data_IF_548526002156
#
_entry.id   IF_548526002156
#
_cell.length_a   1.000
_cell.length_b   1.000
_cell.length_c   1.000
_cell.angle_alpha   90.00
_cell.angle_beta   90.00
_cell.angle_gamma   90.00
#
_symmetry.space_group_name_H-M   'P 1'
#
loop_
_entity.id
_entity.type
_entity.pdbx_description
1 polymer ?
#
# COMPACT_ATOMS: atom_id res chain seq x y z
N UNK A 1 44.42 -25.80 -61.95
CA UNK A 1 45.68 -26.74 -62.29
C UNK A 1 47.39 -25.62 -61.80
N UNK A 2 48.17 -26.01 -60.77
CA UNK A 2 49.46 -25.09 -61.18
C UNK A 2 50.03 -25.63 -62.17
N UNK A 3 51.51 -24.66 -62.57
CA UNK A 3 51.53 -24.44 -63.98
C UNK A 3 52.52 -25.37 -64.23
N UNK A 4 53.32 -25.81 -63.16
CA UNK A 4 53.71 -27.55 -63.55
C UNK A 4 53.54 -28.63 -64.00
N UNK A 5 52.15 -28.32 -63.01
CA UNK A 5 51.38 -30.04 -63.35
C UNK A 5 50.12 -29.77 -64.90
N UNK A 6 49.94 -28.78 -64.73
CA UNK A 6 49.34 -28.63 -66.37
C UNK A 6 50.68 -28.92 -67.66
N UNK A 7 51.42 -28.12 -67.47
CA UNK A 7 52.95 -28.48 -68.69
C UNK A 7 52.77 -29.59 -68.53
N UNK A 8 53.34 -30.70 -67.26
CA UNK A 8 53.86 -31.98 -67.61
C UNK A 8 52.56 -33.15 -67.93
N UNK A 9 51.38 -32.84 -67.73
CA UNK A 9 50.13 -33.20 -68.02
C UNK A 9 49.90 -33.29 -69.50
N UNK A 10 50.39 -32.26 -70.22
CA UNK A 10 50.61 -31.83 -71.68
C UNK A 10 51.39 -33.01 -72.18
N UNK A 11 52.46 -32.68 -71.82
CA UNK A 11 53.92 -33.66 -72.16
C UNK A 11 53.79 -35.20 -71.93
N UNK A 12 52.90 -35.73 -71.23
CA UNK A 12 52.54 -37.27 -70.82
C UNK A 12 51.77 -37.15 -71.99
N UNK A 13 50.91 -37.05 -72.62
CA UNK A 13 49.96 -36.95 -73.62
C UNK A 13 50.00 -37.69 -75.05
N UNK A 14 49.46 -38.58 -75.72
CA UNK A 14 50.31 -38.93 -76.93
C UNK A 14 49.03 -37.91 -78.15
N UNK A 15 49.89 -37.63 -78.90
CA UNK A 15 49.44 -36.33 -79.87
C UNK A 15 48.12 -36.44 -80.26
N UNK A 16 47.69 -38.11 -80.51
CA UNK A 16 45.81 -38.14 -80.86
C UNK A 16 44.90 -37.52 -79.90
N UNK A 17 45.29 -37.94 -78.66
CA UNK A 17 44.52 -37.43 -77.18
C UNK A 17 44.53 -35.86 -77.06
N UNK A 18 45.66 -35.44 -77.56
CA UNK A 18 45.82 -33.81 -77.79
C UNK A 18 44.81 -33.22 -78.33
N UNK A 19 44.64 -33.49 -79.70
CA UNK A 19 43.88 -33.13 -80.83
C UNK A 19 42.60 -32.85 -80.45
N UNK A 20 41.69 -34.12 -79.99
CA UNK A 20 40.67 -34.09 -79.38
C UNK A 20 40.22 -33.46 -78.19
N UNK A 21 41.65 -33.08 -77.24
CA UNK A 21 41.16 -32.53 -76.19
C UNK A 21 40.83 -30.92 -76.53
N UNK A 22 42.02 -30.76 -77.32
CA UNK A 22 42.14 -29.25 -78.20
C UNK A 22 40.74 -29.04 -78.55
N UNK A 23 40.30 -29.58 -79.82
CA UNK A 23 38.74 -29.50 -80.22
C UNK A 23 38.02 -29.51 -79.13
N UNK A 24 37.45 -29.91 -77.97
CA UNK A 24 36.57 -30.05 -77.31
C UNK A 24 36.90 -28.90 -76.00
N UNK A 25 37.94 -28.51 -75.89
CA UNK A 25 38.17 -27.19 -74.81
C UNK A 25 37.71 -25.90 -75.04
N UNK A 26 37.24 -25.50 -74.23
CA UNK A 26 36.88 -24.16 -73.88
C UNK A 26 37.52 -22.75 -74.94
N UNK A 27 37.37 -21.48 -75.15
CA UNK A 27 38.56 -20.77 -75.32
C UNK A 27 39.48 -20.37 -73.76
N UNK A 28 38.65 -20.52 -72.89
CA UNK A 28 39.99 -19.93 -71.60
C UNK A 28 40.46 -20.67 -71.26
N UNK A 29 40.40 -22.06 -71.28
CA UNK A 29 41.20 -23.45 -71.28
C UNK A 29 42.05 -23.16 -72.21
N UNK A 30 41.99 -23.23 -73.29
CA UNK A 30 42.50 -23.45 -74.23
C UNK A 30 43.93 -22.21 -73.68
N UNK A 31 43.18 -20.77 -73.71
CA UNK A 31 44.01 -19.69 -73.13
C UNK A 31 45.21 -20.18 -72.51
N UNK A 32 45.05 -20.69 -70.89
CA UNK A 32 45.55 -20.76 -70.06
C UNK A 32 46.53 -22.12 -70.53
N UNK A 33 46.41 -23.13 -70.78
CA UNK A 33 47.31 -23.79 -71.56
C UNK A 33 48.31 -23.09 -72.06
N UNK A 34 47.92 -22.56 -73.26
CA UNK A 34 49.25 -21.27 -74.14
C UNK A 34 49.62 -20.40 -73.67
N UNK A 35 49.18 -19.81 -72.66
CA UNK A 35 49.93 -18.73 -71.58
C UNK A 35 50.80 -19.65 -70.65
N UNK A 36 51.35 -21.29 -70.67
CA UNK A 36 52.11 -21.42 -69.50
C UNK A 36 53.11 -22.16 -70.50
N UNK A 37 52.98 -22.54 -71.67
CA UNK A 37 53.93 -22.82 -72.59
C UNK A 37 55.09 -21.46 -72.68
N UNK A 38 56.50 -22.45 -73.16
CA UNK A 38 57.49 -21.77 -73.60
C UNK A 38 57.60 -21.54 -75.48
N UNK A 39 58.23 -20.67 -75.79
CA UNK A 39 57.80 -20.84 -77.08
C UNK A 39 57.88 -22.23 -77.82
N UNK A 40 59.37 -22.48 -77.70
CA UNK A 40 60.21 -24.28 -77.94
C UNK A 40 58.41 -24.68 -77.81
N UNK A 41 57.82 -25.03 -76.57
CA UNK A 41 56.66 -25.96 -76.92
C UNK A 41 55.91 -25.45 -77.55
N UNK A 42 55.19 -23.75 -77.64
CA UNK A 42 54.37 -23.71 -78.42
C UNK A 42 54.45 -24.18 -79.62
N UNK A 43 55.44 -24.10 -80.11
CA UNK A 43 56.16 -24.47 -81.87
C UNK A 43 55.87 -25.92 -81.94
N UNK A 44 56.69 -26.87 -80.55
CA UNK A 44 56.26 -28.58 -80.70
C UNK A 44 55.04 -28.80 -80.71
N UNK A 45 54.31 -27.81 -80.20
CA UNK A 45 52.68 -27.90 -79.79
C UNK A 45 51.94 -28.10 -81.46
N UNK A 46 52.27 -26.35 -82.31
CA UNK A 46 51.61 -27.03 -83.75
C UNK A 46 52.09 -27.34 -84.48
N UNK A 47 53.59 -27.92 -84.79
CA UNK A 47 54.23 -29.06 -85.29
C UNK A 47 53.66 -30.18 -85.36
N UNK A 48 52.96 -30.44 -84.22
CA UNK A 48 52.66 -31.90 -83.61
C UNK A 48 50.48 -32.11 -83.95
N UNK A 49 50.05 -31.32 -84.15
CA UNK A 49 48.75 -31.29 -83.72
C UNK A 49 48.41 -31.34 -85.30
N UNK A 50 47.16 -31.50 -85.46
CA UNK A 50 46.53 -31.47 -86.89
C UNK A 50 45.47 -30.31 -87.31
N UNK A 51 45.44 -30.04 -88.40
CA UNK A 51 44.66 -28.59 -88.63
C UNK A 51 43.27 -28.32 -88.39
N UNK A 52 42.65 -28.87 -87.94
CA UNK A 52 41.56 -28.81 -87.02
C UNK A 52 41.57 -28.64 -85.55
N UNK A 53 42.50 -29.36 -84.71
CA UNK A 53 42.71 -28.80 -83.45
C UNK A 53 43.33 -26.69 -83.37
N UNK A 54 44.25 -26.77 -84.61
CA UNK A 54 44.67 -25.74 -84.75
C UNK A 54 43.51 -24.86 -84.77
N UNK A 55 42.66 -24.71 -85.89
CA UNK A 55 41.44 -24.16 -85.67
C UNK A 55 40.67 -24.01 -84.65
N UNK A 56 40.59 -24.95 -84.34
CA UNK A 56 39.64 -24.76 -83.04
C UNK A 56 40.05 -23.97 -82.02
N UNK A 57 41.78 -24.09 -82.20
CA UNK A 57 42.52 -22.79 -81.07
C UNK A 57 42.19 -21.51 -81.34
N UNK A 58 42.41 -21.12 -82.30
CA UNK A 58 42.69 -19.28 -82.97
C UNK A 58 41.40 -19.36 -83.25
N UNK A 59 40.24 -19.91 -83.36
CA UNK A 59 38.49 -19.59 -83.15
C UNK A 59 38.04 -19.18 -81.95
N UNK A 60 38.23 -20.09 -80.72
CA UNK A 60 38.04 -19.71 -79.50
C UNK A 60 38.89 -18.81 -78.52
N UNK A 61 40.00 -18.65 -78.48
CA UNK A 61 41.31 -17.94 -77.97
C UNK A 61 40.77 -16.53 -77.98
N UNK A 62 40.64 -15.46 -76.66
CA UNK A 62 41.13 -14.07 -76.68
C UNK A 62 41.29 -13.43 -77.97
N UNK A 63 40.87 -12.28 -78.49
CA UNK A 63 41.19 -11.46 -79.34
C UNK A 63 42.79 -11.14 -79.45
N UNK A 64 43.01 -10.51 -78.29
CA UNK A 64 44.04 -9.82 -77.50
C UNK A 64 44.68 -10.68 -77.43
N UNK A 65 45.22 -12.30 -77.54
CA UNK A 65 46.05 -12.89 -77.00
C UNK A 65 46.77 -13.79 -78.34
N UNK A 66 45.47 -13.38 -79.41
CA UNK A 66 46.01 -14.23 -80.87
C UNK A 66 47.71 -13.10 -81.07
N UNK A 67 47.88 -12.23 -81.01
CA UNK A 67 49.12 -11.48 -81.78
C UNK A 67 49.92 -11.93 -80.96
N UNK A 68 49.97 -12.29 -79.31
CA UNK A 68 50.95 -12.88 -78.63
C UNK A 68 51.27 -14.39 -78.94
N UNK A 69 50.62 -15.08 -79.30
CA UNK A 69 50.82 -16.61 -79.80
C UNK A 69 51.26 -16.57 -81.49
N UNK A 70 50.99 -15.74 -82.36
CA UNK A 70 51.61 -15.94 -83.56
C UNK A 70 52.83 -15.37 -84.01
N UNK A 71 53.64 -14.25 -82.70
CA UNK A 71 54.79 -14.02 -82.74
C UNK A 71 55.53 -14.92 -82.12
N UNK A 72 55.37 -16.07 -80.86
CA UNK A 72 56.05 -16.86 -80.56
C UNK A 72 55.99 -18.05 -82.00
N UNK A 73 54.87 -18.16 -82.64
CA UNK A 73 54.99 -19.40 -83.51
C UNK A 73 56.39 -19.34 -84.89
N UNK A 74 56.95 -20.35 -84.96
CA UNK A 74 57.83 -20.42 -86.25
C UNK A 74 56.97 -20.10 -87.67
N UNK A 75 57.49 -19.82 -88.40
CA UNK A 75 57.50 -19.44 -89.54
C UNK A 75 56.65 -20.48 -90.19
N UNK A 76 57.23 -21.86 -90.37
CA UNK A 76 56.55 -22.54 -90.90
C UNK A 76 55.22 -23.09 -90.10
N UNK A 77 55.50 -23.09 -88.52
CA UNK A 77 54.08 -23.13 -88.27
C UNK A 77 52.92 -22.06 -88.46
N UNK A 78 53.49 -21.17 -88.77
CA UNK A 78 52.87 -19.59 -89.13
C UNK A 78 52.04 -20.21 -90.25
N UNK A 79 53.02 -20.72 -91.30
CA UNK A 79 51.93 -21.53 -92.72
C UNK A 79 50.97 -22.23 -92.57
N UNK A 80 51.17 -22.89 -91.31
CA UNK A 80 50.71 -24.16 -91.03
C UNK A 80 48.88 -23.78 -90.77
N UNK A 81 49.80 -22.81 -89.69
CA UNK A 81 48.20 -22.14 -88.68
C UNK A 81 47.09 -21.77 -89.94
N UNK A 82 47.64 -20.66 -90.55
CA UNK A 82 46.75 -19.64 -91.24
C UNK A 82 46.19 -20.58 -92.88
N UNK A 83 46.98 -21.74 -92.82
CA UNK A 83 46.37 -22.54 -93.82
C UNK A 83 45.28 -22.98 -93.44
N UNK A 84 45.24 -23.83 -92.21
CA UNK A 84 44.19 -24.31 -91.04
C UNK A 84 43.19 -23.80 -90.50
N UNK A 85 43.30 -22.26 -90.72
CA UNK A 85 42.01 -21.32 -90.36
C UNK A 85 40.86 -21.45 -91.29
N UNK A 86 39.42 -21.45 -90.70
CA UNK A 86 38.11 -21.29 -90.98
C UNK A 86 38.28 -19.69 -91.35
N UNK A 87 37.02 -18.79 -92.31
CA UNK A 87 37.27 -17.58 -92.76
C UNK A 87 36.91 -16.69 -91.54
N UNK A 88 36.24 -16.96 -90.47
CA UNK A 88 35.67 -16.64 -89.17
C UNK A 88 36.80 -16.10 -88.57
N UNK A 89 37.54 -17.57 -88.22
CA UNK A 89 38.70 -17.08 -87.64
C UNK A 89 40.12 -16.67 -88.26
N UNK A 90 40.16 -16.66 -89.68
CA UNK A 90 40.86 -15.70 -90.15
C UNK A 90 40.60 -13.68 -89.63
N UNK A 91 39.06 -13.92 -90.11
CA UNK A 91 38.98 -12.15 -89.62
C UNK A 91 39.52 -11.79 -88.47
N UNK A 92 39.06 -12.88 -87.23
CA UNK A 92 39.67 -12.86 -86.01
C UNK A 92 40.90 -12.46 -85.83
N UNK A 93 41.54 -13.54 -86.16
CA UNK A 93 43.00 -13.21 -86.25
C UNK A 93 43.95 -11.67 -86.94
N UNK A 94 42.89 -11.41 -88.19
CA UNK A 94 43.50 -10.41 -88.44
C UNK A 94 43.11 -8.89 -87.27
N UNK A 95 41.84 -8.60 -87.48
CA UNK A 95 41.65 -8.00 -86.26
C UNK A 95 42.34 -7.44 -84.94
N UNK A 96 42.58 -9.02 -84.60
CA UNK A 96 43.49 -9.32 -83.04
C UNK A 96 45.26 -9.26 -83.68
N UNK A 97 45.69 -8.88 -84.93
CA UNK A 97 47.00 -9.17 -85.17
C UNK A 97 47.14 -7.40 -84.98
N UNK A 98 48.93 -7.20 -84.95
CA UNK A 98 49.08 -6.16 -84.62
C UNK A 98 49.77 -5.71 -86.68
N UNK A 99 49.91 -4.15 -86.76
CA UNK A 99 50.33 -4.17 -88.09
C UNK A 99 51.39 -4.95 -88.81
N UNK A 100 52.11 -4.92 -87.99
CA UNK A 100 53.62 -5.28 -88.48
C UNK A 100 53.30 -7.28 -88.41
N UNK A 101 52.82 -7.84 -87.44
CA UNK A 101 52.50 -9.23 -87.68
C UNK A 101 52.04 -9.31 -89.39
N UNK A 102 50.57 -8.30 -89.58
CA UNK A 102 49.96 -8.70 -90.29
C UNK A 102 50.81 -8.26 -91.99
N UNK A 103 51.40 -7.52 -91.70
CA UNK A 103 52.51 -7.35 -93.03
C UNK A 103 52.91 -9.23 -93.21
N UNK A 104 53.95 -9.73 -92.14
CA UNK A 104 54.81 -10.55 -91.59
C UNK A 104 53.53 -11.95 -91.82
N UNK A 105 52.35 -12.05 -92.06
CA UNK A 105 51.64 -12.89 -92.05
C UNK A 105 51.09 -12.73 -93.86
N UNK A 106 51.09 -11.76 -94.30
CA UNK A 106 50.57 -11.60 -95.88
C UNK A 106 52.19 -11.95 -96.74
N UNK A 107 52.85 -12.07 -96.03
CA UNK A 107 54.39 -12.30 -97.21
C UNK A 107 54.57 -13.73 -97.36
N UNK A 108 54.12 -14.69 -95.88
CA UNK A 108 53.82 -16.02 -96.11
C UNK A 108 53.11 -17.19 -96.28
N UNK A 109 51.85 -15.97 -97.34
CA UNK A 109 51.36 -16.99 -97.68
C UNK A 109 51.23 -16.70 -99.54
N UNK A 110 50.37 -18.19 -100.13
CA UNK A 110 50.83 -18.51 -101.21
C UNK A 110 49.30 -16.85 -101.70
N UNK A 111 50.18 -16.46 -103.12
CA UNK A 111 49.23 -15.61 -103.79
C UNK A 111 47.84 -15.39 -104.25
N UNK A 112 46.97 -16.34 -104.26
CA UNK A 112 45.63 -16.29 -104.73
C UNK A 112 45.09 -16.00 -102.92
N UNK A 113 45.66 -16.39 -101.61
CA UNK A 113 45.28 -16.11 -100.49
C UNK A 113 45.47 -14.59 -100.01
N UNK A 114 45.83 -14.30 -100.71
CA UNK A 114 46.81 -12.42 -100.12
C UNK A 114 45.63 -11.52 -100.98
N UNK A 115 45.09 -11.39 -101.74
CA UNK A 115 44.01 -10.84 -102.53
C UNK A 115 42.48 -10.35 -101.49
N UNK A 116 42.09 -11.76 -100.86
CA UNK A 116 41.11 -12.03 -100.22
C UNK A 116 41.23 -11.51 -98.86
N UNK A 117 42.46 -11.34 -98.42
CA UNK A 117 42.60 -10.81 -97.30
C UNK A 117 42.44 -9.19 -97.10
N UNK A 118 42.93 -8.46 -98.29
CA UNK A 118 43.35 -6.71 -97.88
C UNK A 118 41.62 -6.07 -98.62
N UNK A 119 40.75 -6.77 -99.28
CA UNK A 119 39.28 -6.61 -99.35
C UNK A 119 38.77 -6.54 -98.27
N UNK A 120 39.14 -7.12 -97.07
CA UNK A 120 38.35 -7.46 -95.56
C UNK A 120 38.58 -6.65 -95.00
N UNK A 121 39.48 -5.50 -95.41
CA UNK A 121 40.24 -4.83 -94.59
C UNK A 121 39.96 -3.28 -94.42
N UNK A 122 39.52 -2.73 -95.59
CA UNK A 122 38.95 -1.45 -96.54
C UNK A 122 37.43 -0.83 -96.13
N UNK A 123 36.82 -1.87 -96.32
CA UNK A 123 35.14 -1.95 -96.09
C UNK A 123 34.37 -1.20 -94.68
N UNK A 124 35.66 -1.69 -93.87
CA UNK A 124 35.08 -1.28 -92.45
C UNK A 124 35.88 -0.11 -92.36
N UNK A 125 36.82 0.85 -92.68
CA UNK A 125 37.42 1.72 -91.92
C UNK A 125 36.43 2.98 -92.61
N UNK A 126 35.81 2.61 -93.83
CA UNK A 126 35.06 3.54 -94.66
C UNK A 126 33.35 3.85 -93.71
N UNK A 127 32.80 2.66 -93.21
CA UNK A 127 31.54 3.12 -92.51
C UNK A 127 31.90 3.65 -91.06
N UNK A 128 32.87 3.36 -90.51
CA UNK A 128 33.34 4.37 -88.95
C UNK A 128 33.71 5.51 -89.01
N UNK A 129 34.20 6.22 -90.35
CA UNK A 129 34.32 7.59 -90.49
C UNK A 129 32.81 8.49 -90.68
N UNK A 130 32.10 7.40 -91.51
CA UNK A 130 30.55 8.33 -91.84
C UNK A 130 29.95 8.17 -90.69
N UNK A 131 29.83 7.50 -89.87
CA UNK A 131 29.09 7.63 -88.37
C UNK A 131 29.19 8.86 -87.37
N UNK A 132 30.43 8.94 -87.51
CA UNK A 132 30.98 10.03 -86.61
C UNK A 132 30.74 11.46 -86.66
N UNK A 133 30.79 11.77 -88.38
CA UNK A 133 30.27 13.20 -88.82
C UNK A 133 28.63 13.62 -88.11
N UNK A 134 27.94 12.64 -88.91
CA UNK A 134 26.75 12.76 -88.26
C UNK A 134 25.81 13.34 -87.13
N UNK A 135 26.51 12.81 -85.77
CA UNK A 135 26.58 12.65 -84.75
C UNK A 135 26.87 14.20 -83.71
N UNK A 136 28.00 14.45 -84.41
CA UNK A 136 28.67 15.90 -83.53
C UNK A 136 27.91 17.30 -84.13
N UNK A 137 27.28 17.26 -85.06
CA UNK A 137 27.06 18.26 -85.86
C UNK A 137 25.08 18.71 -85.31
N UNK A 138 24.83 17.69 -84.70
CA UNK A 138 23.15 17.95 -84.98
C UNK A 138 22.40 17.90 -83.16
N UNK A 139 23.89 17.57 -81.90
CA UNK A 139 23.65 17.61 -80.46
C UNK A 139 23.91 19.05 -80.11
N UNK A 140 25.21 19.86 -80.50
CA UNK A 140 25.64 21.03 -79.83
C UNK A 140 24.32 22.09 -80.17
N UNK A 141 24.00 22.67 -81.30
CA UNK A 141 23.07 23.15 -81.36
C UNK A 141 21.77 22.89 -80.91
N UNK A 142 20.98 22.24 -80.24
CA UNK A 142 19.83 21.99 -79.64
C UNK A 142 19.80 21.56 -78.06
N UNK A 143 20.78 21.45 -77.53
CA UNK A 143 21.40 21.42 -75.93
C UNK A 143 21.71 22.31 -75.62
N UNK A 144 22.00 23.64 -76.44
CA UNK A 144 22.28 25.25 -75.35
C UNK A 144 20.88 25.92 -75.37
N UNK A 145 20.17 25.79 -76.54
CA UNK A 145 19.16 26.64 -76.36
C UNK A 145 17.80 25.96 -75.61
N UNK A 146 17.77 24.42 -75.16
CA UNK A 146 17.22 23.40 -74.45
C UNK A 146 18.26 24.37 -73.02
N UNK A 147 19.15 24.37 -72.88
CA UNK A 147 19.72 24.44 -71.17
C UNK A 147 19.42 26.27 -70.95
N UNK A 148 19.18 27.02 -72.01
CA UNK A 148 18.67 28.33 -71.79
C UNK A 148 17.28 28.34 -71.32
N UNK A 149 16.07 27.62 -71.98
CA UNK A 149 14.88 27.66 -71.63
C UNK A 149 14.92 27.15 -70.11
N UNK A 150 15.43 26.14 -69.91
CA UNK A 150 15.65 25.17 -68.87
C UNK A 150 15.88 26.10 -67.19
N UNK A 151 17.13 26.90 -67.54
CA UNK A 151 17.78 27.80 -67.18
C UNK A 151 16.33 28.95 -66.19
N UNK A 152 15.50 29.63 -67.36
CA UNK A 152 14.60 30.38 -67.04
C UNK A 152 13.38 30.22 -66.24
N UNK A 153 13.10 28.48 -66.63
CA UNK A 153 12.38 28.17 -66.49
C UNK A 153 12.09 27.53 -64.54
N UNK A 154 13.40 27.25 -64.63
CA UNK A 154 13.65 27.03 -62.76
C UNK A 154 14.23 28.28 -62.37
N UNK A 155 14.76 29.17 -62.46
CA UNK A 155 14.33 30.88 -62.20
C UNK A 155 12.83 31.04 -61.75
N UNK A 156 12.33 31.49 -62.57
CA UNK A 156 10.74 31.18 -62.66
C UNK A 156 10.24 30.47 -61.46
N UNK A 157 10.17 28.93 -61.44
CA UNK A 157 10.27 27.92 -60.08
C UNK A 157 10.24 28.16 -58.63
N UNK A 158 11.92 28.49 -58.58
CA UNK A 158 12.72 29.38 -57.74
C UNK A 158 11.99 30.29 -57.00
N UNK A 159 11.13 31.80 -57.80
CA UNK A 159 10.91 32.75 -57.49
C UNK A 159 9.34 32.68 -56.64
N UNK A 160 8.67 31.58 -57.65
CA UNK A 160 7.55 31.54 -56.97
C UNK A 160 7.41 30.45 -56.18
N UNK A 161 8.49 29.54 -55.84
CA UNK A 161 8.72 29.00 -54.44
C UNK A 161 9.14 29.63 -53.32
N UNK A 162 10.02 30.61 -53.55
CA UNK A 162 10.03 31.65 -52.76
C UNK A 162 9.05 32.88 -52.10
N UNK A 163 8.34 33.23 -52.86
CA UNK A 163 7.24 33.75 -52.83
C UNK A 163 6.51 33.42 -52.29
N UNK A 164 6.23 31.57 -52.19
CA UNK A 164 4.93 31.17 -51.48
C UNK A 164 6.05 30.88 -49.51
N UNK A 165 7.60 30.16 -49.79
CA UNK A 165 7.90 30.36 -48.27
C UNK A 165 7.85 31.47 -47.76
N UNK A 166 7.70 32.93 -48.12
CA UNK A 166 7.89 34.09 -47.64
C UNK A 166 6.43 34.04 -46.98
N UNK A 167 5.47 34.32 -48.00
CA UNK A 167 3.81 34.22 -47.48
C UNK A 167 3.29 32.89 -46.22
N UNK A 168 4.18 31.67 -46.42
CA UNK A 168 4.12 30.93 -45.03
C UNK A 168 4.73 31.18 -43.85
N UNK A 169 6.50 31.74 -43.90
CA UNK A 169 6.80 32.57 -43.10
C UNK A 169 5.47 33.69 -42.12
N UNK A 170 5.18 34.58 -43.03
CA UNK A 170 4.40 35.87 -42.42
C UNK A 170 3.49 35.33 -41.73
N UNK A 171 2.29 34.03 -42.61
CA UNK A 171 1.38 32.95 -42.00
C UNK A 171 2.12 32.81 -40.00
N UNK A 172 2.80 32.08 -40.42
CA UNK A 172 3.46 31.31 -38.95
C UNK A 172 3.86 32.54 -37.82
N UNK A 173 4.28 33.60 -38.41
CA UNK A 173 4.92 34.60 -37.47
C UNK A 173 3.62 34.93 -36.97
N UNK A 174 2.33 35.51 -37.64
CA UNK A 174 0.90 35.82 -37.34
C UNK A 174 0.60 35.05 -36.49
N UNK A 175 0.38 33.40 -36.81
CA UNK A 175 -0.10 32.50 -35.93
C UNK A 175 0.51 32.42 -34.18
N UNK A 176 2.39 32.70 -34.51
CA UNK A 176 2.68 32.87 -33.31
C UNK A 176 2.40 33.81 -32.41
N UNK A 177 2.53 34.95 -32.91
CA UNK A 177 2.37 36.16 -32.20
C UNK A 177 0.53 36.31 -31.44
N UNK A 178 -0.14 35.36 -32.31
CA UNK A 178 -1.91 35.31 -31.71
C UNK A 178 -1.36 34.07 -30.98
N UNK A 179 -0.41 32.93 -30.83
CA UNK A 179 -0.57 32.04 -29.66
C UNK A 179 0.38 32.63 -28.59
N UNK A 180 1.20 33.74 -28.53
CA UNK A 180 1.94 34.24 -27.96
C UNK A 180 1.13 35.32 -26.93
N UNK A 181 -0.01 35.97 -27.42
CA UNK A 181 -0.68 36.67 -27.19
C UNK A 181 -1.62 36.12 -26.37
N UNK A 182 -2.38 34.69 -26.45
CA UNK A 182 -3.48 34.03 -25.63
C UNK A 182 -2.36 33.64 -24.91
N UNK A 183 -1.48 33.38 -24.75
CA UNK A 183 -0.40 32.91 -23.85
C UNK A 183 -0.24 34.05 -22.80
N UNK A 184 0.04 35.03 -22.89
CA UNK A 184 0.10 35.96 -22.13
C UNK A 184 -0.82 36.54 -21.58
N UNK A 185 -2.52 36.46 -22.56
CA UNK A 185 -3.40 36.72 -21.85
C UNK A 185 -3.79 35.56 -20.48
N UNK A 186 -3.54 34.05 -20.62
CA UNK A 186 -4.11 33.09 -19.62
C UNK A 186 -2.91 32.68 -18.80
N UNK A 187 -2.04 33.28 -18.94
CA UNK A 187 -0.94 33.47 -17.78
C UNK A 187 -1.29 34.68 -16.70
N UNK A 188 -2.33 35.74 -17.03
CA UNK A 188 -2.84 36.72 -16.16
C UNK A 188 -3.88 36.21 -15.89
N UNK A 189 -4.73 35.47 -16.76
CA UNK A 189 -6.07 34.84 -15.85
C UNK A 189 -5.77 34.24 -14.59
N UNK A 190 -4.95 33.23 -14.59
CA UNK A 190 -4.22 32.23 -14.05
C UNK A 190 -3.69 32.92 -12.56
N UNK A 191 -2.75 34.18 -12.89
CA UNK A 191 -1.81 34.62 -11.86
C UNK A 191 -3.05 35.46 -11.03
N UNK A 192 -4.32 35.75 -11.47
CA UNK A 192 -5.16 36.80 -11.03
C UNK A 192 -5.71 35.66 -9.66
N UNK A 193 -6.33 34.22 -10.90
CA UNK A 193 -7.27 33.27 -10.37
C UNK A 193 -6.31 32.97 -8.99
N UNK A 194 -4.96 32.70 -8.95
CA UNK A 194 -4.16 32.63 -7.78
C UNK A 194 -4.10 33.64 -6.87
N UNK A 195 -4.04 34.88 -7.04
CA UNK A 195 -4.54 35.76 -6.36
C UNK A 195 -5.77 35.84 -5.14
N UNK A 196 -6.55 35.29 -6.28
CA UNK A 196 -7.79 35.16 -5.40
C UNK A 196 -8.15 34.06 -4.28
N UNK A 197 -7.69 33.15 -5.38
CA UNK A 197 -7.42 32.07 -4.06
C UNK A 197 -6.70 32.23 -2.63
N UNK A 198 -5.28 32.66 -2.83
CA UNK A 198 -5.01 33.30 -2.12
C UNK A 198 -5.19 33.87 -0.82
N UNK A 199 -6.10 35.14 -1.47
CA UNK A 199 -6.78 35.70 -0.56
C UNK A 199 -8.04 35.30 0.09
N UNK A 200 -8.69 34.17 -0.38
CA UNK A 200 -9.70 33.41 0.10
C UNK A 200 -9.26 32.45 0.94
N UNK A 201 -8.14 31.64 0.50
CA UNK A 201 -7.18 31.19 2.19
C UNK A 201 -6.72 32.09 3.21
N UNK A 202 -6.15 32.93 3.26
CA UNK A 202 -6.09 33.82 4.23
C UNK A 202 -7.42 34.08 4.40
N UNK A 203 -8.62 34.54 4.52
CA UNK A 203 -10.31 34.73 4.73
C UNK A 203 -10.48 33.76 5.64
N UNK A 204 -10.70 32.69 4.86
CA UNK A 204 -10.53 31.60 5.52
C UNK A 204 -9.79 30.33 6.42
N UNK A 205 -8.57 31.17 6.86
CA UNK A 205 -7.97 30.97 8.06
C UNK A 205 -8.23 31.88 8.84
N UNK A 206 -7.92 32.99 8.62
CA UNK A 206 -8.59 33.91 10.19
C UNK A 206 -9.54 32.99 10.48
N UNK A 207 -10.67 33.10 9.95
CA UNK A 207 -11.84 32.54 10.44
C UNK A 207 -11.95 31.22 11.28
N UNK A 208 -11.36 30.19 10.45
CA UNK A 208 -10.38 29.17 11.28
C UNK A 208 -9.87 29.64 12.73
N UNK A 209 -9.06 30.43 12.79
CA UNK A 209 -8.19 30.47 13.91
C UNK A 209 -9.73 31.46 14.79
N UNK A 210 -10.21 32.30 14.11
CA UNK A 210 -11.48 32.97 15.40
C UNK A 210 -12.15 31.91 16.01
N UNK A 211 -13.03 31.18 15.09
CA UNK A 211 -14.22 29.68 15.31
C UNK A 211 -13.18 29.25 16.98
N UNK A 212 -12.04 29.08 16.32
CA UNK A 212 -10.94 28.24 17.07
C UNK A 212 -10.69 28.69 18.84
N UNK A 213 -10.91 30.04 18.44
CA UNK A 213 -10.09 31.38 19.84
C UNK A 213 -11.78 31.08 20.84
N UNK A 214 -12.68 30.96 19.63
CA UNK A 214 -14.61 31.09 20.34
C UNK A 214 -14.45 29.49 21.28
N UNK A 215 -14.72 28.40 20.32
CA UNK A 215 -14.82 27.30 20.75
C UNK A 215 -13.68 27.18 22.04
N UNK A 216 -12.16 27.40 22.31
CA UNK A 216 -11.69 27.88 22.88
C UNK A 216 -12.11 28.20 24.56
N UNK A 217 -13.22 29.48 24.27
CA UNK A 217 -13.79 30.59 25.16
C UNK A 217 -14.93 29.73 25.53
N UNK A 218 -15.60 29.23 24.74
CA UNK A 218 -16.64 28.38 25.10
C UNK A 218 -16.87 27.13 26.09
N UNK A 219 -15.49 26.24 25.87
CA UNK A 219 -14.96 24.95 26.73
C UNK A 219 -14.76 25.71 27.95
N UNK A 220 -13.57 27.08 27.87
CA UNK A 220 -13.65 27.39 29.29
C UNK A 220 -14.50 27.86 30.17
N UNK A 221 -15.44 28.33 29.76
CA UNK A 221 -16.83 28.95 30.21
C UNK A 221 -17.74 28.08 30.70
N UNK A 222 -17.77 26.79 29.39
CA UNK A 222 -18.39 25.65 29.99
C UNK A 222 -18.08 25.08 31.06
N UNK A 223 -16.83 24.99 31.53
CA UNK A 223 -16.13 24.28 32.19
C UNK A 223 -16.10 24.92 33.98
N UNK A 224 -16.21 26.42 33.50
CA UNK A 224 -16.09 27.16 34.78
C UNK A 224 -17.71 27.52 34.97
N UNK A 225 -18.69 27.23 34.17
CA UNK A 225 -20.23 26.95 34.59
C UNK A 225 -20.32 25.77 35.53
N UNK A 226 -19.57 24.34 34.75
CA UNK A 226 -19.90 23.35 35.78
C UNK A 226 -19.31 23.39 37.51
N UNK A 227 -17.82 24.10 37.00
CA UNK A 227 -17.30 24.22 38.36
C UNK A 227 -18.24 25.19 39.29
N UNK A 228 -18.73 26.03 39.11
CA UNK A 228 -19.46 27.22 40.29
C UNK A 228 -20.86 26.28 40.17
N UNK A 229 -20.93 25.91 39.45
CA UNK A 229 -22.38 24.67 40.26
C UNK A 229 -21.95 23.72 40.57
N UNK A 230 -20.80 23.27 40.83
CA UNK A 230 -20.50 21.79 41.61
C UNK A 230 -19.62 22.53 42.97
N UNK A 231 -18.88 23.51 43.18
CA UNK A 231 -18.44 24.20 43.95
C UNK A 231 -19.66 25.16 45.29
N UNK A 232 -21.04 25.41 44.98
CA UNK A 232 -21.92 25.94 45.61
C UNK A 232 -23.18 25.09 45.50
N UNK A 233 -23.44 24.39 44.52
CA UNK A 233 -24.87 23.27 44.93
C UNK A 233 -24.61 22.07 45.73
N UNK A 234 -23.07 21.58 45.56
CA UNK A 234 -22.93 19.91 46.05
C UNK A 234 -22.86 20.29 47.39
N UNK A 235 -22.08 21.17 47.87
CA UNK A 235 -21.94 21.08 49.38
C UNK A 235 -23.09 21.87 50.26
N UNK A 236 -23.77 22.83 49.56
CA UNK A 236 -25.22 23.31 50.07
C UNK A 236 -26.60 21.99 50.30
N UNK A 237 -26.32 20.73 48.87
CA UNK A 237 -27.22 19.85 49.52
C UNK A 237 -26.89 19.26 50.35
N UNK A 238 -25.60 18.59 50.44
CA UNK A 238 -25.11 17.71 51.26
C UNK A 238 -24.90 18.30 52.53
N UNK A 239 -24.99 19.47 52.67
CA UNK A 239 -25.07 19.99 54.09
C UNK A 239 -26.56 20.15 54.39
N UNK A 240 -27.78 20.26 53.82
CA UNK A 240 -29.09 20.38 53.90
C UNK A 240 -29.86 18.45 54.18
N UNK A 241 -28.86 17.60 53.58
CA UNK A 241 -29.11 15.88 53.57
C UNK A 241 -28.29 15.78 55.27
N UNK A 242 -27.18 16.00 55.43
CA UNK A 242 -26.46 16.42 56.81
C UNK A 242 -28.08 16.72 58.35
N UNK A 243 -28.31 17.92 57.72
CA UNK A 243 -28.99 18.48 58.91
C UNK A 243 -30.36 17.69 58.64
N UNK A 244 -30.72 17.60 57.91
CA UNK A 244 -32.15 16.20 57.75
C UNK A 244 -31.84 15.08 58.60
N UNK A 245 -30.84 14.18 58.71
CA UNK A 245 -30.29 13.18 59.47
C UNK A 245 -30.19 13.16 60.99
N UNK A 246 -29.02 14.61 60.97
CA UNK A 246 -29.32 14.86 62.58
C UNK A 246 -30.30 15.14 63.15
N UNK A 247 -31.42 15.70 62.59
CA UNK A 247 -32.51 16.01 63.19
C UNK A 247 -33.35 14.71 63.64
N UNK A 248 -33.51 13.96 62.48
CA UNK A 248 -33.68 12.51 63.16
C UNK A 248 -33.20 11.64 63.42
N UNK A 249 -31.53 12.02 63.74
CA UNK A 249 -31.27 11.55 65.13
C UNK A 249 -31.67 11.78 66.51
N UNK A 250 -31.57 13.17 66.54
CA UNK A 250 -31.64 13.89 67.56
C UNK A 250 -33.40 13.39 68.24
N UNK A 251 -34.04 13.09 67.07
CA UNK A 251 -35.80 12.54 67.53
C UNK A 251 -35.81 10.93 68.21
N UNK A 252 -34.42 10.26 67.27
CA UNK A 252 -34.37 9.08 67.88
C UNK A 252 -33.88 8.78 69.00
N UNK A 253 -32.85 9.93 69.23
CA UNK A 253 -32.60 9.91 70.60
C UNK A 253 -32.91 10.48 72.12
N UNK A 254 -34.02 11.11 71.73
CA UNK A 254 -35.06 11.57 72.44
C UNK A 254 -36.16 10.79 72.86
N UNK A 255 -36.43 10.15 72.22
CA UNK A 255 -37.40 8.72 71.90
C UNK A 255 -36.64 7.79 72.98
N UNK A 256 -35.18 7.22 72.32
CA UNK A 256 -34.57 6.52 73.42
C UNK A 256 -34.65 6.61 74.76
N UNK A 257 -34.38 8.33 74.89
CA UNK A 257 -33.59 8.77 76.40
C UNK A 257 -35.19 8.56 76.97
N UNK A 258 -36.75 8.73 76.77
CA UNK A 258 -38.28 8.97 77.19
C UNK A 258 -38.57 7.36 77.78
N UNK A 259 -37.91 6.76 76.46
CA UNK A 259 -38.22 4.55 76.90
C UNK A 259 -37.36 4.11 77.69
N UNK A 260 -36.25 4.72 77.89
CA UNK A 260 -35.33 4.34 79.15
C UNK A 260 -35.80 5.27 80.43
N UNK A 261 -35.92 6.20 80.67
CA UNK A 261 -36.91 6.92 81.66
C UNK A 261 -38.06 6.29 82.44
N UNK A 262 -39.11 6.00 81.29
CA UNK A 262 -39.84 4.79 81.57
C UNK A 262 -39.83 3.58 82.40
N UNK A 263 -38.78 3.08 81.65
CA UNK A 263 -38.20 1.85 81.97
C UNK A 263 -37.49 1.92 83.75
N UNK A 264 -36.81 3.15 84.08
CA UNK A 264 -36.16 3.02 84.94
C UNK A 264 -37.28 3.28 86.46
N UNK A 265 -37.96 4.25 86.03
CA UNK A 265 -39.58 4.58 86.75
C UNK A 265 -40.30 3.39 86.98
N UNK A 266 -40.30 2.50 86.21
CA UNK A 266 -41.33 0.99 86.19
C UNK A 266 -40.55 0.08 86.91
N UNK A 267 -39.07 0.07 87.08
CA UNK A 267 -38.01 -0.39 87.87
C UNK A 267 -37.61 -0.09 89.69
N UNK A 268 -38.17 1.10 89.45
CA UNK A 268 -38.17 2.03 90.94
C UNK A 268 -39.79 1.58 91.49
N UNK A 269 -40.62 1.63 90.51
CA UNK A 269 -42.12 1.01 91.08
C UNK A 269 -42.15 -0.25 91.44
N UNK A 270 -41.36 -1.80 90.54
CA UNK A 270 -41.30 -2.59 90.87
C UNK A 270 -40.90 -3.03 92.73
N UNK A 271 -39.27 -2.44 92.53
CA UNK A 271 -38.73 -2.23 93.99
C UNK A 271 -39.45 -1.42 94.97
N UNK A 272 -40.27 -0.86 94.75
CA UNK A 272 -41.48 0.51 96.05
C UNK A 272 -42.43 -0.89 96.02
N UNK A 273 -43.17 -1.38 95.24
CA UNK A 273 -43.83 -2.50 95.13
C UNK A 273 -43.62 -3.82 95.73
N UNK A 274 -42.12 -4.31 95.76
CA UNK A 274 -41.78 -5.39 96.55
C UNK A 274 -41.71 -5.15 97.92
N UNK A 275 -41.48 -3.71 98.46
CA UNK A 275 -40.76 -3.57 100.04
C UNK A 275 -42.76 -2.96 100.04
N UNK A 276 -43.22 -2.69 99.71
CA UNK A 276 -44.64 -2.45 100.21
C UNK A 276 -45.54 -3.83 100.21
N UNK A 277 -45.66 -4.71 99.18
CA UNK A 277 -45.88 -6.09 99.46
C UNK A 277 -45.33 -6.63 100.51
N UNK A 278 -44.10 -6.73 100.96
CA UNK A 278 -43.14 -7.51 102.01
C UNK A 278 -44.02 -6.80 103.36
N UNK A 279 -43.56 -5.43 103.30
CA UNK A 279 -44.60 -4.41 105.21
C UNK A 279 -45.71 -5.09 104.79
N UNK A 280 -47.02 -5.16 103.96
CA UNK A 280 -47.89 -5.49 104.20
C UNK A 280 -48.21 -7.14 104.19
N UNK A 281 -47.28 -7.91 103.87
CA UNK A 281 -47.49 -9.35 104.27
C UNK A 281 -46.85 -9.02 105.72
N UNK A 282 -46.09 -8.47 106.23
CA UNK A 282 -45.26 -8.84 107.51
C UNK A 282 -46.53 -7.81 108.70
N UNK A 283 -47.64 -7.34 108.31
CA UNK A 283 -48.61 -6.45 109.07
C UNK A 283 -50.01 -7.79 108.98
N UNK A 284 -50.44 -7.95 107.61
CA UNK A 284 -51.41 -8.64 107.54
C UNK A 284 -50.82 -10.01 108.59
N UNK A 285 -49.79 -10.37 108.56
CA UNK A 285 -49.54 -11.89 109.61
C UNK A 285 -49.34 -11.35 111.02
N UNK A 286 -49.10 -10.02 111.50
CA UNK A 286 -49.32 -9.84 112.96
C UNK A 286 -50.72 -9.66 113.35
N UNK A 287 -51.46 -9.14 112.21
CA UNK A 287 -52.98 -8.80 113.05
C UNK A 287 -53.80 -10.30 112.41
N UNK A 288 -53.32 -11.21 111.67
CA UNK A 288 -54.27 -12.44 111.36
C UNK A 288 -54.21 -13.06 112.66
N UNK A 289 -55.24 -13.70 113.57
CA UNK A 289 -55.41 -15.03 114.28
C UNK A 289 -54.72 -16.65 113.86
N UNK A 290 -53.70 -16.94 114.94
CA UNK A 290 -52.70 -17.98 114.60
C UNK A 290 -54.09 -19.28 114.03
N UNK A 291 -55.41 -19.41 114.02
CA UNK A 291 -56.17 -19.97 113.47
C UNK A 291 -56.43 -19.85 111.70
N UNK A 292 -56.06 -18.54 111.16
CA UNK A 292 -56.11 -18.76 109.72
C UNK A 292 -54.71 -18.62 108.84
N UNK A 293 -54.05 -18.36 109.66
CA UNK A 293 -52.50 -18.88 109.19
C UNK A 293 -52.43 -20.00 108.48
N UNK A 294 -52.98 -20.11 107.40
CA UNK A 294 -52.84 -21.58 106.48
C UNK A 294 -51.36 -21.20 105.55
N UNK A 295 -50.75 -22.35 105.31
CA UNK A 295 -49.94 -22.07 104.16
C UNK A 295 -50.43 -21.89 103.10
N UNK A 296 -51.79 -21.94 102.30
CA UNK A 296 -52.02 -21.50 101.60
C UNK A 296 -52.38 -20.24 101.56
N UNK A 297 -52.62 -18.98 102.60
CA UNK A 297 -52.72 -17.71 102.57
C UNK A 297 -51.35 -17.25 102.35
N UNK A 298 -50.39 -17.65 102.72
CA UNK A 298 -49.04 -17.58 102.88
C UNK A 298 -48.57 -17.31 101.03
N UNK A 299 -48.97 -18.87 100.33
CA UNK A 299 -48.86 -18.86 98.78
C UNK A 299 -49.67 -17.91 98.34
N UNK A 300 -51.09 -17.36 98.38
CA UNK A 300 -51.59 -16.46 98.11
C UNK A 300 -51.11 -14.67 98.06
N UNK A 301 -50.65 -14.38 99.30
CA UNK A 301 -49.92 -13.11 99.22
C UNK A 301 -48.34 -13.32 98.44
N UNK A 302 -47.82 -14.10 98.61
CA UNK A 302 -46.86 -14.38 97.69
C UNK A 302 -46.99 -14.18 96.20
N UNK A 303 -47.97 -15.02 95.54
CA UNK A 303 -48.62 -14.89 94.43
C UNK A 303 -48.61 -13.28 93.64
N UNK A 304 -49.65 -12.85 94.78
CA UNK A 304 -50.18 -11.73 94.74
C UNK A 304 -48.88 -10.49 94.46
N UNK A 305 -48.05 -10.79 95.38
CA UNK A 305 -46.64 -9.97 95.10
C UNK A 305 -45.83 -10.36 93.72
N UNK A 306 -45.33 -11.54 93.69
CA UNK A 306 -44.84 -11.55 92.64
C UNK A 306 -45.38 -11.44 91.14
N UNK A 307 -47.12 -10.92 90.84
CA UNK A 307 -47.66 -10.78 89.92
C UNK A 307 -47.37 -9.28 89.49
N UNK A 308 -47.25 -8.91 90.68
CA UNK A 308 -47.47 -7.01 90.58
C UNK A 308 -45.42 -6.95 90.00
N UNK A 309 -44.72 -7.32 90.70
CA UNK A 309 -43.32 -7.13 90.58
C UNK A 309 -42.80 -7.73 89.04
N UNK A 310 -43.48 -8.84 88.21
CA UNK A 310 -43.62 -8.99 87.29
C UNK A 310 -44.50 -8.21 85.86
N UNK A 311 -45.01 -7.89 86.66
CA UNK A 311 -45.94 -6.65 85.61
C UNK A 311 -45.09 -5.53 85.55
N UNK A 312 -44.22 -4.96 86.63
CA UNK A 312 -43.38 -3.95 86.44
C UNK A 312 -42.16 -4.26 85.75
N UNK A 313 -41.77 -5.91 86.08
CA UNK A 313 -40.29 -6.15 85.10
C UNK A 313 -40.48 -6.20 83.81
N UNK A 314 -41.57 -7.02 83.04
CA UNK A 314 -41.92 -6.80 81.95
C UNK A 314 -42.31 -5.55 81.00
N UNK A 315 -42.85 -4.54 81.58
CA UNK A 315 -42.78 -3.33 81.59
C UNK A 315 -41.75 -2.71 81.43
N UNK A 316 -40.40 -2.79 83.08
CA UNK A 316 -39.40 -2.08 82.20
C UNK A 316 -38.53 -2.99 81.19
N UNK A 317 -38.96 -3.84 80.90
CA UNK A 317 -38.20 -4.86 79.84
C UNK A 317 -38.97 -4.36 78.47
N UNK A 318 -39.74 -4.24 78.37
CA UNK A 318 -40.57 -3.55 76.92
C UNK A 318 -39.76 -2.25 76.67
N UNK A 319 -39.67 -1.45 77.68
CA UNK A 319 -39.19 -0.17 77.53
C UNK A 319 -38.42 -0.14 77.11
N UNK A 320 -37.07 -1.14 77.95
CA UNK A 320 -35.43 -0.96 77.52
C UNK A 320 -35.18 -1.70 76.18
N UNK A 321 -35.92 -2.25 75.62
CA UNK A 321 -36.25 -3.00 73.98
C UNK A 321 -36.42 -1.89 73.17
N UNK A 322 -37.63 -1.06 73.35
CA UNK A 322 -37.68 0.02 72.51
C UNK A 322 -37.07 1.20 72.71
N UNK A 323 -36.22 1.53 73.94
CA UNK A 323 -34.90 2.37 73.97
C UNK A 323 -33.89 1.30 73.33
N UNK A 324 -33.38 0.84 72.94
CA UNK A 324 -32.22 0.29 72.53
C UNK A 324 -32.75 0.27 71.12
N UNK A 325 -33.66 -0.23 70.37
CA UNK A 325 -34.24 -0.28 69.10
C UNK A 325 -34.40 1.32 68.29
N UNK A 326 -34.57 2.68 69.30
CA UNK A 326 -34.44 3.88 69.09
C UNK A 326 -32.87 4.10 68.76
N UNK A 327 -32.15 3.63 69.92
CA UNK A 327 -30.76 3.91 69.82
C UNK A 327 -30.08 3.59 69.05
N UNK A 328 -30.20 2.27 68.56
CA UNK A 328 -29.52 1.78 67.31
C UNK A 328 -29.98 2.36 65.97
N UNK A 329 -31.57 2.75 65.94
CA UNK A 329 -31.42 3.71 64.61
C UNK A 329 -30.55 4.82 64.94
N UNK A 330 -30.61 5.81 65.98
CA UNK A 330 -30.04 6.75 65.99
C UNK A 330 -28.60 6.70 65.26
N UNK A 331 -27.61 5.83 66.07
CA UNK A 331 -26.24 5.20 65.82
C UNK A 331 -26.28 4.57 64.33
N UNK A 332 -27.41 4.29 63.82
CA UNK A 332 -26.89 3.83 62.47
C UNK A 332 -27.05 5.30 61.57
N UNK A 333 -28.13 6.15 61.72
CA UNK A 333 -27.74 7.71 61.21
C UNK A 333 -26.77 8.50 61.61
N UNK A 334 -26.42 8.32 62.54
CA UNK A 334 -25.04 8.97 62.88
C UNK A 334 -23.85 8.51 61.99
N UNK A 335 -23.69 6.87 61.81
CA UNK A 335 -22.75 6.28 60.58
C UNK A 335 -22.90 6.77 59.56
N UNK A 336 -24.65 6.75 59.26
CA UNK A 336 -24.46 7.56 57.67
C UNK A 336 -24.04 9.54 57.64
N UNK A 337 -24.37 9.88 58.63
CA UNK A 337 -24.15 11.17 58.49
C UNK A 337 -22.68 11.36 58.44
N UNK A 338 -21.73 10.74 59.16
CA UNK A 338 -20.34 10.66 59.31
C UNK A 338 -20.05 10.30 57.77
N UNK A 339 -20.76 8.95 57.27
CA UNK A 339 -20.70 9.20 55.75
C UNK A 339 -20.75 9.99 54.98
N UNK A 340 -21.49 10.74 55.43
CA UNK A 340 -22.16 12.06 54.21
C UNK A 340 -20.72 13.20 54.58
N UNK A 341 -20.72 13.06 55.82
CA UNK A 341 -19.36 14.43 56.08
C UNK A 341 -18.31 14.29 55.37
N UNK A 342 -17.94 12.90 54.50
CA UNK A 342 -16.67 12.27 54.22
C UNK A 342 -16.43 12.74 52.97
N UNK A 343 -17.72 12.24 52.31
CA UNK A 343 -17.43 12.80 51.03
C UNK A 343 -18.23 14.52 50.51
N UNK A 344 -18.40 15.26 51.54
CA UNK A 344 -18.38 16.85 51.68
C UNK A 344 -17.47 16.98 51.41
N UNK A 345 -16.31 16.37 52.65
CA UNK A 345 -14.92 16.83 52.71
C UNK A 345 -13.85 16.54 51.24
N UNK A 346 -14.44 15.76 50.97
CA UNK A 346 -13.83 14.78 49.35
C UNK A 346 -14.11 16.00 48.47
N UNK A 347 -15.51 16.34 48.51
CA UNK A 347 -15.81 17.55 47.52
C UNK A 347 -15.01 19.14 47.94
N UNK A 348 -15.10 19.42 49.07
CA UNK A 348 -14.23 20.58 49.81
C UNK A 348 -12.83 20.45 49.11
N UNK A 349 -11.69 19.40 49.57
CA UNK A 349 -10.44 19.17 49.00
C UNK A 349 -10.12 19.22 47.55
N UNK A 350 -11.32 18.10 46.71
CA UNK A 350 -11.12 18.11 45.74
C UNK A 350 -11.88 18.25 44.28
N UNK A 351 -12.54 19.20 44.85
CA UNK A 351 -13.67 19.80 43.72
C UNK A 351 -13.74 20.54 42.59
N UNK A 352 -12.36 21.02 42.29
CA UNK A 352 -11.89 21.62 41.18
C UNK A 352 -11.67 20.39 40.21
N UNK A 353 -11.52 19.27 40.31
CA UNK A 353 -10.78 18.14 39.37
C UNK A 353 -12.07 17.07 39.57
N UNK A 354 -12.92 17.08 40.38
CA UNK A 354 -14.02 15.76 40.18
C UNK A 354 -15.27 15.78 39.59
N UNK A 355 -14.79 14.80 38.10
CA UNK A 355 -15.92 14.69 37.54
C UNK A 355 -17.86 13.70 38.01
N UNK A 356 -18.43 14.13 37.36
CA UNK A 356 -19.57 13.51 37.78
C UNK A 356 -20.01 12.06 38.03
N UNK A 357 -19.10 11.09 37.74
CA UNK A 357 -18.99 9.92 37.32
C UNK A 357 -18.52 10.00 39.07
N UNK A 358 -17.15 10.16 39.52
CA UNK A 358 -16.68 10.52 40.65
C UNK A 358 -17.58 10.66 41.71
N UNK A 359 -18.41 12.24 41.45
CA UNK A 359 -19.32 12.67 42.33
C UNK A 359 -20.34 10.99 42.37
N UNK A 360 -20.70 10.25 41.50
CA UNK A 360 -21.65 9.33 41.75
C UNK A 360 -21.02 8.19 42.57
N UNK A 361 -19.62 7.51 42.23
CA UNK A 361 -18.96 6.79 43.07
C UNK A 361 -18.87 7.01 44.71
N UNK A 362 -18.75 8.10 44.98
CA UNK A 362 -18.65 9.09 46.27
C UNK A 362 -19.84 8.55 47.36
N UNK A 363 -20.85 8.81 46.37
CA UNK A 363 -22.12 8.46 47.13
C UNK A 363 -23.01 7.28 47.25
N UNK A 364 -22.74 6.36 46.04
CA UNK A 364 -23.55 5.61 46.37
C UNK A 364 -23.30 4.69 46.96
N UNK A 365 -22.06 4.07 47.63
CA UNK A 365 -22.01 3.24 48.53
C UNK A 365 -22.48 3.71 49.99
N UNK A 366 -23.13 4.79 50.10
CA UNK A 366 -23.64 5.33 51.47
C UNK A 366 -24.77 4.99 52.24
N UNK A 367 -25.34 4.40 51.02
CA UNK A 367 -27.08 3.92 51.77
C UNK A 367 -26.92 2.40 51.87
N UNK A 368 -25.65 2.18 52.41
CA UNK A 368 -25.55 0.87 52.70
C UNK A 368 -26.67 0.19 54.45
N UNK A 369 -27.15 -0.81 54.48
CA UNK A 369 -27.53 -1.47 54.71
C UNK A 369 -28.93 -0.67 55.58
N UNK A 370 -30.15 -1.52 54.77
CA UNK A 370 -31.59 -0.98 55.55
C UNK A 370 -32.35 -1.96 56.15
N UNK A 371 -32.14 -2.83 56.87
CA UNK A 371 -32.73 -3.57 58.33
C UNK A 371 -32.76 -2.62 59.17
N UNK A 372 -34.01 -2.33 59.48
CA UNK A 372 -34.54 -1.46 60.46
C UNK A 372 -34.39 -2.63 61.94
N UNK A 373 -34.25 -1.66 62.96
CA UNK A 373 -33.56 -2.13 64.53
C UNK A 373 -35.04 -2.64 65.14
N UNK A 374 -36.13 -2.09 64.23
CA UNK A 374 -37.43 -3.10 64.86
C UNK A 374 -38.36 -3.96 64.22
N UNK A 375 -37.23 -4.49 63.12
CA UNK A 375 -37.75 -6.20 62.80
C UNK A 375 -37.23 -6.78 63.59
N UNK A 376 -36.47 -6.59 63.84
CA UNK A 376 -35.90 -7.73 65.02
C UNK A 376 -36.47 -7.79 66.51
N UNK A 377 -37.08 -6.87 66.79
CA UNK A 377 -38.04 -6.77 67.99
C UNK A 377 -39.21 -7.74 67.64
N UNK A 378 -38.69 -9.07 67.85
CA UNK A 378 -40.15 -10.19 68.10
C UNK A 378 -40.55 -9.63 69.37
N UNK A 379 -42.08 -9.62 69.51
CA UNK A 379 -43.12 -10.13 69.85
C UNK A 379 -42.27 -11.03 70.80
N UNK A 380 -41.98 -10.82 72.37
CA UNK A 380 -42.12 -11.67 73.27
C UNK A 380 -42.60 -12.63 72.87
N UNK A 381 -43.11 -13.77 72.02
CA UNK A 381 -43.69 -15.09 71.84
C UNK A 381 -43.42 -15.75 73.32
N UNK A 382 -44.29 -15.70 74.55
CA UNK A 382 -44.36 -16.01 75.56
C UNK A 382 -43.66 -17.67 75.53
N UNK A 383 -42.26 -17.79 74.87
CA UNK A 383 -41.70 -19.43 75.02
C UNK A 383 -41.45 -20.04 76.54
N UNK A 384 -41.71 -21.41 76.45
CA UNK A 384 -41.38 -22.17 77.46
C UNK A 384 -40.13 -22.23 78.16
N UNK A 385 -39.46 -21.29 77.90
CA UNK A 385 -37.65 -21.14 78.35
C UNK A 385 -38.22 -20.79 80.09
N UNK A 386 -38.99 -20.10 79.85
CA UNK A 386 -39.56 -19.35 81.73
C UNK A 386 -39.98 -20.25 82.12
N UNK A 387 -40.79 -21.18 81.82
CA UNK A 387 -41.67 -22.19 82.39
C UNK A 387 -40.60 -23.29 82.75
N UNK A 388 -39.29 -23.74 81.87
CA UNK A 388 -38.55 -24.88 82.06
C UNK A 388 -37.51 -24.43 83.19
N UNK A 389 -37.29 -23.31 83.10
CA UNK A 389 -36.43 -22.33 84.46
C UNK A 389 -37.35 -22.17 85.74
N UNK A 390 -38.58 -22.21 85.60
CA UNK A 390 -39.56 -22.43 86.51
C UNK A 390 -39.66 -23.61 87.03
N UNK A 391 -39.45 -24.94 86.45
CA UNK A 391 -39.39 -26.37 86.28
C UNK A 391 -38.25 -26.40 87.27
N UNK A 392 -36.83 -26.10 86.74
CA UNK A 392 -35.63 -26.08 87.32
C UNK A 392 -35.93 -25.88 88.89
N UNK A 393 -36.18 -24.60 88.97
CA UNK A 393 -36.51 -24.25 90.57
C UNK A 393 -37.78 -25.29 91.17
N UNK A 394 -38.86 -25.58 90.68
CA UNK A 394 -39.86 -26.04 91.38
C UNK A 394 -39.03 -27.59 91.77
N UNK A 395 -38.27 -28.05 90.76
CA UNK A 395 -37.52 -29.56 90.89
C UNK A 395 -36.32 -29.48 91.81
N UNK A 396 -35.55 -27.98 92.13
CA UNK A 396 -34.60 -27.92 93.28
C UNK A 396 -35.16 -27.43 95.14
N UNK A 397 -36.99 -27.06 94.93
CA UNK A 397 -37.46 -27.30 95.74
C UNK A 397 -38.30 -28.56 96.50
N UNK A 398 -38.78 -29.48 95.15
CA UNK A 398 -38.81 -30.60 95.69
C UNK A 398 -37.89 -31.89 95.78
N UNK A 399 -36.52 -31.43 95.74
CA UNK A 399 -35.88 -32.18 96.14
C UNK A 399 -34.71 -32.20 97.60
N UNK A 400 -35.69 -30.89 98.18
CA UNK A 400 -34.68 -30.47 99.68
C UNK A 400 -35.84 -30.97 100.96
N UNK A 401 -36.97 -31.76 100.62
CA UNK A 401 -37.76 -32.01 101.40
C UNK A 401 -38.07 -33.87 101.99
N UNK A 402 -37.11 -34.56 101.36
CA UNK A 402 -36.90 -35.67 101.69
C UNK A 402 -35.42 -35.77 102.38
N UNK A 403 -35.39 -35.25 103.11
CA UNK A 403 -33.79 -35.21 103.83
C UNK A 403 -34.02 -35.00 105.36
N UNK A 404 -34.98 -34.79 106.56
CA UNK A 404 -34.79 -35.31 107.61
C UNK A 404 -36.26 -35.77 108.42
N UNK A 405 -35.94 -37.21 108.44
CA UNK A 405 -36.65 -38.45 109.51
C UNK A 405 -36.06 -39.28 109.96
N UNK A 406 -34.97 -39.33 111.19
CA UNK A 406 -34.49 -40.47 111.75
C UNK A 406 -33.56 -39.57 112.40
N UNK A 407 -34.35 -39.35 113.62
CA UNK A 407 -33.16 -39.58 114.84
C UNK A 407 -33.98 -39.46 115.85
N UNK A 408 -34.81 -39.83 116.57
CA UNK A 408 -34.40 -40.79 118.27
C UNK A 408 -35.52 -41.39 118.53
#
# INVERSE_FOLDING_TARGET
MPKTKLVNLYHSMETDELDILLIKSSGQEINRLLSHLSERQLNELFASQSQQAINAVFERIPQNRINKYLLLASEANIRKIVISLSNDAKFKVLSGSSSSLRTKLLSTLPAKAREEWKHLINEESLLNRELSLITTNRIDNSLEKEAIDRIRSLEHQVQLRQEQAEARLQQSDLKLSMVQQQIAQSEKQLHDQQIRAQKEHDILKKRENDLSNRLLKLRDEHEKQIQNRIDIKVPEYVANAISALETKENEYKTKAKDWSDKGNIALACAVAAALLALGYGAYEFSNTPKADISWLFFGYLMLKGLIVIGLFGAWAKHAYNQSNAYMHEALKRTERTHAISFGKLYLEIYGNDVSKEDMKSIFENWNMESQSAFKDIKQVDFQPQTLDKLKDIIGLMKSGDSGNVTAK
#
